data_IF_190093255872
#
_entry.id   IF_190093255872
#
_cell.length_a   1.000
_cell.length_b   1.000
_cell.length_c   1.000
_cell.angle_alpha   90.00
_cell.angle_beta   90.00
_cell.angle_gamma   90.00
#
_symmetry.space_group_name_H-M   'P 1'
#
loop_
_entity.id
_entity.type
_entity.pdbx_description
1 polymer ?
#
# COMPACT_ATOMS: atom_id res chain seq x y z
N UNK A 1 -6.58 12.96 14.35
CA UNK A 1 -6.18 12.55 15.56
C UNK A 1 -7.47 11.48 15.57
N UNK A 2 -6.62 10.09 15.53
CA UNK A 2 -7.63 9.21 15.80
C UNK A 2 -8.09 9.24 17.64
N UNK A 3 -9.26 9.43 18.00
CA UNK A 3 -9.64 9.33 18.99
C UNK A 3 -9.69 7.73 19.60
N UNK A 4 -8.60 7.39 20.83
CA UNK A 4 -8.37 6.07 21.49
C UNK A 4 -7.10 5.18 20.49
N UNK A 5 -6.01 5.80 19.70
CA UNK A 5 -5.11 4.71 19.53
C UNK A 5 -4.93 3.49 20.25
N UNK A 6 -4.95 2.49 20.04
CA UNK A 6 -4.92 1.46 21.54
C UNK A 6 -3.31 1.31 21.58
N UNK A 7 -2.85 1.28 22.88
CA UNK A 7 -1.53 1.72 23.36
C UNK A 7 -0.51 2.55 23.41
N UNK A 8 -1.51 3.67 23.08
CA UNK A 8 -1.24 5.06 23.42
C UNK A 8 -1.36 5.46 24.96
N UNK A 9 -0.45 5.74 25.67
CA UNK A 9 -0.66 6.10 27.24
C UNK A 9 -1.40 7.47 26.62
N UNK A 10 -2.09 7.87 27.91
CA UNK A 10 -2.55 9.57 28.07
C UNK A 10 -1.47 10.33 27.94
N UNK A 11 -0.39 10.07 28.27
CA UNK A 11 1.05 11.03 29.12
C UNK A 11 1.57 10.93 27.58
N UNK A 12 1.06 10.43 26.53
CA UNK A 12 2.53 10.06 25.50
C UNK A 12 3.46 8.64 25.53
N UNK A 13 3.92 8.48 24.77
CA UNK A 13 5.49 7.87 24.39
C UNK A 13 6.21 7.95 24.03
N UNK A 14 7.34 8.50 24.32
CA UNK A 14 8.58 9.10 23.59
C UNK A 14 9.46 7.70 23.55
N UNK A 15 9.58 6.85 21.97
CA UNK A 15 9.97 5.82 21.14
C UNK A 15 11.20 6.66 19.95
N UNK A 16 11.95 5.75 19.90
CA UNK A 16 13.14 5.36 19.03
C UNK A 16 13.25 4.28 18.73
N UNK A 17 13.91 4.50 17.30
CA UNK A 17 14.31 3.16 16.22
C UNK A 17 15.79 2.78 16.86
N UNK A 18 16.81 3.62 17.47
CA UNK A 18 18.11 3.34 17.61
C UNK A 18 18.01 2.37 19.29
N UNK A 19 18.52 1.14 18.73
CA UNK A 19 18.77 0.45 20.30
C UNK A 19 19.67 0.76 21.20
N UNK A 20 20.77 1.24 20.55
CA UNK A 20 21.72 1.85 21.69
C UNK A 20 21.15 2.85 22.39
N UNK A 21 20.83 3.91 21.72
CA UNK A 21 19.88 4.96 22.43
C UNK A 21 18.80 4.76 23.36
N UNK A 22 17.93 3.59 23.05
CA UNK A 22 16.95 3.14 24.22
C UNK A 22 17.28 2.30 25.04
N UNK A 23 18.50 1.88 24.84
CA UNK A 23 19.12 1.11 26.56
C UNK A 23 19.72 1.89 27.23
N UNK A 24 20.30 3.28 26.31
CA UNK A 24 20.91 4.51 27.42
C UNK A 24 20.03 5.31 28.14
N UNK A 25 18.74 5.50 27.89
CA UNK A 25 17.84 6.32 28.32
C UNK A 25 16.04 5.78 28.28
N UNK A 26 16.06 5.34 29.69
CA UNK A 26 14.52 4.84 30.63
C UNK A 26 13.81 5.49 29.67
N UNK A 27 13.47 6.64 29.10
CA UNK A 27 12.20 7.35 28.90
C UNK A 27 11.86 6.75 27.50
N UNK A 28 12.92 6.11 27.13
CA UNK A 28 12.32 5.87 25.40
C UNK A 28 12.21 4.32 25.62
N UNK A 29 11.41 4.25 24.83
CA UNK A 29 11.00 2.83 24.14
C UNK A 29 11.05 2.78 23.07
N UNK A 30 12.01 1.49 22.75
CA UNK A 30 12.06 0.51 21.27
C UNK A 30 11.75 0.52 20.63
N UNK A 31 10.97 1.13 19.19
CA UNK A 31 10.14 0.43 18.77
C UNK A 31 10.32 0.07 17.71
N UNK A 32 9.57 -1.81 17.65
CA UNK A 32 10.23 -2.83 16.79
C UNK A 32 8.96 -3.40 16.45
N UNK A 33 8.90 -4.46 15.63
CA UNK A 33 7.96 -4.33 14.79
C UNK A 33 6.64 -5.29 15.94
N UNK A 34 7.20 -6.10 16.98
CA UNK A 34 6.86 -6.26 18.51
C UNK A 34 6.08 -5.74 19.04
N UNK A 35 6.41 -4.13 19.19
CA UNK A 35 6.12 -3.26 19.95
C UNK A 35 4.40 -3.18 20.39
N UNK A 36 3.53 -3.30 21.13
CA UNK A 36 2.15 -3.36 21.53
C UNK A 36 1.53 -2.26 20.70
N UNK A 37 2.39 -0.85 20.46
CA UNK A 37 1.81 0.31 19.49
C UNK A 37 2.07 0.00 17.98
N UNK A 38 2.91 -0.72 17.73
CA UNK A 38 2.72 -1.35 15.87
C UNK A 38 1.70 -2.19 15.88
N UNK A 39 1.86 -3.06 16.56
CA UNK A 39 0.63 -4.51 16.57
C UNK A 39 -0.60 -4.20 16.83
N UNK A 40 -0.52 -3.19 17.21
CA UNK A 40 -2.18 -2.41 17.35
C UNK A 40 -2.54 -1.73 16.52
N UNK A 41 -1.61 -1.03 15.62
CA UNK A 41 -1.80 0.00 14.77
C UNK A 41 -2.13 -1.10 14.11
N UNK A 42 -1.14 -2.13 13.61
CA UNK A 42 -1.45 -2.90 12.54
C UNK A 42 -3.02 -3.53 12.70
N UNK A 43 -3.20 -3.89 13.53
CA UNK A 43 -4.68 -4.53 13.93
C UNK A 43 -6.07 -3.85 13.60
N UNK A 44 -5.55 -2.65 13.80
CA UNK A 44 -6.73 -1.58 13.61
C UNK A 44 -6.60 -1.12 12.65
N UNK A 45 -5.97 -1.29 11.54
CA UNK A 45 -5.50 -0.73 9.91
C UNK A 45 -6.77 -2.43 9.18
N UNK A 46 -6.05 -3.38 9.86
CA UNK A 46 -6.58 -4.95 9.17
C UNK A 46 -7.60 -5.34 9.68
N UNK A 47 -8.25 -4.85 10.99
CA UNK A 47 -9.45 -5.07 10.67
C UNK A 47 -10.54 -4.78 10.15
N UNK A 48 -10.40 -3.25 9.67
CA UNK A 48 -11.07 -2.64 8.96
C UNK A 48 -12.32 -1.46 9.42
N UNK A 49 -12.62 -1.39 10.59
CA UNK A 49 -12.93 -0.75 11.85
C UNK A 49 -13.70 0.70 11.49
N UNK A 50 -12.33 1.31 11.11
CA UNK A 50 -11.56 2.62 10.62
C UNK A 50 -12.13 2.73 9.30
N UNK A 51 -12.45 1.62 8.33
CA UNK A 51 -12.53 1.70 6.88
C UNK A 51 -11.09 1.76 6.00
N UNK A 52 -11.52 1.10 4.70
CA UNK A 52 -10.05 1.63 3.51
C UNK A 52 -10.11 3.08 2.83
N UNK A 53 -11.05 3.39 2.88
CA UNK A 53 -11.32 4.73 2.08
C UNK A 53 -11.55 6.02 2.97
N UNK A 54 -10.78 6.70 2.21
CA UNK A 54 -10.98 8.37 2.87
C UNK A 54 -11.41 9.34 1.93
N UNK A 55 -11.86 10.80 2.17
CA UNK A 55 -11.96 11.53 1.30
C UNK A 55 -11.25 12.77 2.34
N UNK A 56 -10.63 13.55 1.03
CA UNK A 56 -9.80 14.74 1.73
C UNK A 56 -10.19 16.43 0.17
N UNK A 57 -9.65 16.87 0.94
CA UNK A 57 -9.81 18.21 0.02
C UNK A 57 -8.25 18.50 -0.66
N UNK A 58 -7.70 18.13 -2.09
CA UNK A 58 -6.65 18.77 -2.86
C UNK A 58 -6.80 20.20 -3.27
N UNK A 59 -5.90 21.01 -2.65
CA UNK A 59 -5.43 22.68 -2.49
C UNK A 59 -4.52 22.55 -3.69
N UNK A 60 -5.16 22.82 -5.06
CA UNK A 60 -4.30 23.08 -5.96
C UNK A 60 -4.32 23.73 -7.01
N UNK A 61 -3.87 24.93 -7.18
CA UNK A 61 -4.05 25.90 -8.10
C UNK A 61 -4.28 25.55 -9.75
N UNK A 62 -3.71 24.50 -10.45
CA UNK A 62 -3.67 23.99 -11.63
C UNK A 62 -4.89 23.00 -12.16
N UNK A 63 -4.98 22.37 -11.31
CA UNK A 63 -6.99 21.85 -11.22
C UNK A 63 -7.88 22.61 -11.39
N UNK A 64 -9.05 22.54 -12.34
CA UNK A 64 -10.52 23.39 -11.68
C UNK A 64 -11.28 22.80 -10.61
N UNK A 65 -11.73 23.58 -9.91
CA UNK A 65 -12.38 23.59 -8.87
C UNK A 65 -13.57 22.13 -9.22
N UNK A 66 -13.40 21.55 -8.15
CA UNK A 66 -14.44 20.30 -8.37
C UNK A 66 -14.11 19.20 -9.00
N UNK A 67 -12.80 19.04 -9.77
CA UNK A 67 -12.06 18.59 -10.17
C UNK A 67 -12.38 16.87 -9.12
N UNK A 68 -12.65 15.69 -9.56
CA UNK A 68 -12.19 14.32 -8.93
C UNK A 68 -11.07 13.73 -9.25
N UNK A 69 -10.40 13.50 -8.23
CA UNK A 69 -9.43 12.58 -8.40
C UNK A 69 -9.62 11.34 -7.35
N UNK A 70 -9.54 10.27 -8.17
CA UNK A 70 -9.48 8.59 -7.00
C UNK A 70 -7.85 7.71 -7.35
N UNK A 71 -7.46 8.34 -5.74
CA UNK A 71 -6.68 7.20 -5.66
C UNK A 71 -6.65 5.87 -5.33
N UNK A 72 -6.60 4.73 -5.90
CA UNK A 72 -6.18 3.44 -5.27
C UNK A 72 -5.58 3.04 -5.70
N UNK A 73 -4.84 2.01 -3.91
CA UNK A 73 -4.26 1.21 -3.78
C UNK A 73 -4.45 -0.64 -3.93
N UNK A 74 -3.94 -0.77 -5.40
CA UNK A 74 -3.86 -2.80 -5.10
C UNK A 74 -2.38 -2.93 -4.47
N UNK A 75 -2.52 -4.32 -4.13
CA UNK A 75 -1.39 -5.25 -3.64
C UNK A 75 -1.39 -6.58 -4.84
N UNK A 76 -0.76 -6.49 -5.44
CA UNK A 76 -0.78 -8.42 -6.04
C UNK A 76 0.46 -8.86 -5.39
N UNK A 77 -0.38 -10.15 -5.03
CA UNK A 77 -0.26 -11.15 -4.06
C UNK A 77 -0.56 -12.32 -4.66
N UNK A 78 0.46 -13.06 -4.90
CA UNK A 78 0.52 -15.01 -4.93
C UNK A 78 -0.02 -15.72 -3.87
N UNK A 79 -0.76 -16.07 -4.24
CA UNK A 79 -1.32 -17.14 -3.25
C UNK A 79 -1.04 -19.09 -3.68
N UNK A 80 0.12 -19.58 -3.13
CA UNK A 80 0.74 -20.17 -3.25
C UNK A 80 0.92 -21.23 -2.06
N UNK A 81 1.01 -22.82 -1.93
CA UNK A 81 1.38 -23.48 -0.55
C UNK A 81 3.27 -22.54 -0.65
N UNK A 82 3.24 -22.88 0.69
CA UNK A 82 4.73 -22.13 1.17
C UNK A 82 5.71 -23.36 0.76
N UNK A 83 5.74 -24.22 0.18
CA UNK A 83 6.92 -24.82 -0.41
C UNK A 83 6.95 -24.42 -1.35
N UNK A 84 6.19 -23.98 -2.32
CA UNK A 84 6.89 -23.41 -3.44
C UNK A 84 7.52 -21.98 -3.74
N UNK A 85 7.35 -21.44 -2.23
CA UNK A 85 8.15 -19.78 -2.27
C UNK A 85 8.06 -19.16 -3.39
N UNK A 86 6.79 -18.96 -4.40
CA UNK A 86 6.81 -17.88 -4.87
C UNK A 86 6.66 -16.43 -5.11
N UNK A 87 6.81 -16.06 -3.77
CA UNK A 87 7.25 -14.93 -3.35
C UNK A 87 8.38 -14.61 -3.61
N UNK A 88 9.61 -15.45 -3.77
CA UNK A 88 10.74 -14.83 -4.33
C UNK A 88 10.75 -14.28 -5.83
N UNK A 89 9.84 -15.10 -6.42
CA UNK A 89 9.60 -14.16 -7.48
C UNK A 89 8.52 -13.22 -8.02
N UNK A 90 7.78 -13.29 -7.08
CA UNK A 90 6.56 -12.28 -6.98
C UNK A 90 6.40 -11.98 -5.87
N UNK A 91 6.93 -11.15 -4.67
CA UNK A 91 6.50 -10.45 -3.65
C UNK A 91 5.27 -9.66 -3.83
N UNK A 92 4.57 -9.51 -2.49
CA UNK A 92 3.48 -8.46 -2.51
C UNK A 92 3.75 -7.38 -2.75
N UNK A 93 3.75 -6.85 -4.03
CA UNK A 93 3.74 -5.47 -4.43
C UNK A 93 2.62 -4.44 -4.27
N UNK A 94 2.69 -3.37 -3.50
CA UNK A 94 2.04 -2.37 -4.03
C UNK A 94 2.06 -1.88 -5.45
N UNK A 95 0.70 -1.30 -5.87
CA UNK A 95 0.20 -0.79 -6.94
C UNK A 95 -0.23 -0.01 -6.60
N UNK A 96 0.18 1.33 -7.30
CA UNK A 96 -0.62 3.06 -6.77
C UNK A 96 -1.69 3.34 -8.14
N UNK A 97 -2.34 3.38 -8.47
CA UNK A 97 -3.23 4.29 -9.54
C UNK A 97 -4.15 5.60 -9.04
N UNK A 98 -3.71 6.85 -9.63
CA UNK A 98 -4.56 8.14 -9.63
C UNK A 98 -5.01 8.61 -10.82
N UNK A 99 -6.50 8.20 -10.79
CA UNK A 99 -7.43 8.42 -11.70
C UNK A 99 -7.86 10.10 -11.52
N UNK A 100 -8.51 10.72 -13.12
CA UNK A 100 -8.78 11.93 -13.08
C UNK A 100 -10.11 11.39 -13.57
N UNK A 101 -11.03 12.15 -13.73
CA UNK A 101 -12.62 12.32 -13.82
C UNK A 101 -13.01 11.52 -15.65
N UNK A 102 -11.63 11.48 -16.28
CA UNK A 102 -12.03 10.60 -17.78
C UNK A 102 -11.23 9.42 -17.50
N UNK A 103 -10.14 8.63 -16.25
CA UNK A 103 -9.71 7.77 -15.92
C UNK A 103 -8.52 7.50 -16.76
N UNK A 104 -8.03 8.60 -16.71
CA UNK A 104 -6.72 8.53 -16.94
C UNK A 104 -5.56 8.28 -15.32
N UNK A 105 -4.50 7.48 -15.57
CA UNK A 105 -3.81 7.28 -14.29
C UNK A 105 -2.39 8.20 -14.62
N UNK A 106 -2.48 9.25 -13.34
CA UNK A 106 -1.64 9.94 -13.24
C UNK A 106 -0.84 9.73 -12.43
N UNK A 107 -0.41 8.54 -11.72
CA UNK A 107 0.23 8.23 -10.93
C UNK A 107 1.87 8.19 -10.76
N UNK A 108 2.11 8.13 -12.08
CA UNK A 108 3.64 8.41 -12.74
C UNK A 108 3.70 10.34 -12.38
N UNK A 109 3.13 10.65 -12.84
CA UNK A 109 3.32 12.23 -13.07
C UNK A 109 3.08 12.70 -11.62
N UNK A 110 2.49 12.73 -10.90
CA UNK A 110 1.45 13.12 -9.45
C UNK A 110 2.45 12.07 -8.16
N UNK A 111 3.44 12.42 -7.53
CA UNK A 111 4.41 11.83 -6.69
C UNK A 111 3.25 11.42 -5.21
N UNK A 112 3.02 10.65 -4.68
CA UNK A 112 2.53 10.29 -3.60
C UNK A 112 2.60 11.23 -2.53
N UNK A 113 3.85 11.51 -2.16
CA UNK A 113 4.31 12.54 -1.16
C UNK A 113 3.91 14.08 -1.45
N UNK A 114 4.14 14.39 -2.86
CA UNK A 114 3.65 15.68 -3.53
C UNK A 114 2.19 15.77 -3.10
N UNK A 115 1.48 14.65 -3.34
CA UNK A 115 0.02 14.75 -3.10
C UNK A 115 -0.53 14.97 -2.02
N UNK A 116 -0.15 13.78 -0.83
CA UNK A 116 -0.27 14.03 0.13
C UNK A 116 0.22 15.35 1.10
N UNK A 117 1.23 16.27 0.85
CA UNK A 117 0.89 17.71 1.14
C UNK A 117 0.33 18.78 0.93
N UNK A 118 -0.69 18.51 -0.09
CA UNK A 118 -1.34 19.20 -0.95
C UNK A 118 -3.04 19.20 0.10
N UNK A 119 -3.45 17.90 0.74
CA UNK A 119 -4.33 17.45 0.81
C UNK A 119 -4.93 17.87 2.70
N UNK A 120 -6.24 18.28 2.36
CA UNK A 120 -6.46 18.79 3.52
C UNK A 120 -7.58 17.68 4.08
N UNK A 121 -7.94 17.59 5.53
CA UNK A 121 -8.92 16.86 6.41
C UNK A 121 -10.38 17.73 5.24
N UNK A 122 -11.46 16.98 5.52
CA UNK A 122 -12.81 17.36 5.65
C UNK A 122 -13.40 16.81 6.75
N UNK A 123 -14.72 17.46 7.15
CA UNK A 123 -15.08 16.89 8.26
C UNK A 123 -16.35 15.53 7.73
N UNK A 124 -16.53 14.94 8.42
CA UNK A 124 -17.16 13.70 8.17
C UNK A 124 -18.13 14.29 7.59
N UNK A 125 -18.86 15.08 8.24
CA UNK A 125 -20.84 15.50 7.51
C UNK A 125 -20.44 15.88 6.03
N UNK A 126 -19.26 16.72 6.05
CA UNK A 126 -19.19 17.78 4.72
C UNK A 126 -18.74 16.10 3.42
N UNK A 127 -17.63 14.99 4.15
CA UNK A 127 -17.37 14.08 3.65
C UNK A 127 -18.42 13.79 3.00
N UNK A 128 -19.13 12.92 3.89
CA UNK A 128 -20.65 12.25 3.43
C UNK A 128 -21.43 12.17 2.62
N UNK A 129 -21.47 13.64 2.39
CA UNK A 129 -22.24 14.37 1.63
C UNK A 129 -21.60 14.78 -0.02
N UNK A 130 -20.48 14.99 -0.05
CA UNK A 130 -19.73 14.83 -1.04
C UNK A 130 -19.67 13.26 -1.42
N UNK A 131 -19.31 12.16 -0.92
CA UNK A 131 -19.41 10.79 -1.53
C UNK A 131 -20.68 10.72 -2.44
N UNK A 132 -21.59 10.92 -1.07
CA UNK A 132 -23.14 10.98 -1.88
C UNK A 132 -23.59 11.32 -3.26
N UNK A 133 -22.57 12.60 -3.71
CA UNK A 133 -22.97 13.14 -4.91
C UNK A 133 -22.11 12.65 -5.64
N UNK A 134 -20.90 12.44 -5.49
CA UNK A 134 -20.01 11.86 -6.44
C UNK A 134 -19.99 10.64 -7.08
N UNK A 135 -20.81 9.83 -5.56
CA UNK A 135 -20.71 8.18 -5.82
C UNK A 135 -20.61 7.59 -7.25
N UNK A 136 -21.63 7.76 -8.42
CA UNK A 136 -21.64 7.13 -9.56
C UNK A 136 -19.57 7.11 -9.86
N UNK A 137 -19.81 7.85 -10.48
CA UNK A 137 -18.42 8.74 -10.68
C UNK A 137 -17.04 7.92 -10.13
N UNK A 138 -17.56 7.44 -8.75
CA UNK A 138 -16.55 6.54 -7.90
C UNK A 138 -16.18 5.54 -8.52
N UNK A 139 -17.60 4.85 -8.15
CA UNK A 139 -17.86 3.07 -8.77
C UNK A 139 -17.52 2.81 -9.70
N UNK A 140 -17.24 4.04 -11.35
CA UNK A 140 -16.81 3.93 -12.53
C UNK A 140 -15.38 4.05 -12.73
N UNK A 141 -15.05 5.07 -11.45
CA UNK A 141 -13.74 4.98 -11.62
C UNK A 141 -12.84 3.43 -11.08
N UNK A 142 -13.85 3.17 -9.96
CA UNK A 142 -13.11 1.92 -9.60
C UNK A 142 -12.96 0.94 -10.38
N UNK A 143 -14.14 0.72 -11.22
CA UNK A 143 -14.13 -0.24 -12.69
C UNK A 143 -13.00 0.01 -13.79
N UNK A 144 -12.90 1.32 -14.18
CA UNK A 144 -11.38 1.55 -14.86
C UNK A 144 -10.42 1.16 -14.07
N UNK A 145 -9.87 1.40 -12.76
CA UNK A 145 -8.90 0.50 -12.08
C UNK A 145 -8.98 -0.47 -12.14
N UNK A 146 -9.86 -1.40 -11.63
CA UNK A 146 -9.58 -2.67 -11.47
C UNK A 146 -9.42 -3.35 -12.94
N UNK A 147 -9.62 -2.50 -14.48
CA UNK A 147 -9.64 -2.88 -15.65
C UNK A 147 -8.04 -3.05 -15.79
N UNK A 148 -7.26 -1.71 -15.54
CA UNK A 148 -5.94 -1.30 -15.50
C UNK A 148 -4.77 -1.89 -14.38
N UNK A 149 -5.66 -2.42 -13.48
CA UNK A 149 -5.00 -3.34 -12.44
C UNK A 149 -4.89 -4.88 -12.83
N UNK A 150 -5.92 -5.27 -13.59
CA UNK A 150 -5.72 -6.50 -14.39
C UNK A 150 -4.65 -6.91 -15.42
N UNK A 151 -4.56 -5.66 -16.15
CA UNK A 151 -3.32 -5.61 -17.05
C UNK A 151 -1.92 -5.26 -16.73
N UNK A 152 -1.33 -4.99 -15.46
CA UNK A 152 -0.70 -4.61 -14.63
C UNK A 152 -0.09 -5.55 -14.18
N UNK A 153 -0.87 -6.91 -13.77
CA UNK A 153 -0.77 -7.79 -12.85
C UNK A 153 -0.82 -8.33 -13.33
N UNK A 154 -1.17 -9.11 -14.75
CA UNK A 154 -0.90 -10.09 -15.71
C UNK A 154 0.64 -9.78 -16.27
N UNK A 155 1.14 -8.43 -16.80
CA UNK A 155 2.39 -8.05 -17.03
C UNK A 155 3.29 -8.46 -15.77
N UNK A 156 3.31 -8.07 -14.67
CA UNK A 156 4.16 -8.62 -13.67
C UNK A 156 3.95 -10.39 -13.29
N UNK A 157 3.15 -11.14 -13.52
CA UNK A 157 2.89 -12.39 -13.12
C UNK A 157 3.42 -13.14 -13.80
N UNK A 158 3.61 -12.45 -15.76
CA UNK A 158 4.45 -13.08 -16.90
C UNK A 158 5.74 -12.85 -16.80
N UNK A 159 6.40 -11.82 -16.26
CA UNK A 159 7.71 -11.41 -16.27
C UNK A 159 8.15 -12.56 -15.00
N UNK A 160 7.44 -12.69 -13.52
CA UNK A 160 8.23 -13.59 -12.55
C UNK A 160 7.57 -14.56 -13.04
N UNK A 161 6.70 -15.36 -14.08
CA UNK A 161 6.91 -16.65 -14.56
C UNK A 161 7.86 -16.90 -15.53
N UNK A 162 8.38 -15.85 -16.44
CA UNK A 162 9.60 -15.90 -16.58
C UNK A 162 10.73 -15.92 -16.07
N UNK A 163 10.78 -15.13 -15.06
CA UNK A 163 12.34 -15.13 -13.67
C UNK A 163 12.58 -16.27 -13.18
N UNK A 164 11.18 -17.02 -12.71
CA UNK A 164 11.12 -18.40 -11.93
C UNK A 164 11.75 -19.70 -13.12
N UNK A 165 10.88 -19.88 -14.20
CA UNK A 165 11.70 -20.67 -15.45
C UNK A 165 13.12 -20.82 -15.92
N UNK A 166 13.56 -18.74 -15.60
CA UNK A 166 14.87 -19.37 -15.96
C UNK A 166 15.71 -19.40 -15.15
N UNK A 167 15.36 -19.30 -13.86
CA UNK A 167 16.12 -19.44 -12.54
C UNK A 167 16.25 -20.69 -12.55
N UNK A 168 15.34 -20.94 -12.06
CA UNK A 168 14.98 -22.95 -12.17
C UNK A 168 15.59 -23.77 -13.17
N UNK A 169 15.65 -23.37 -14.62
CA UNK A 169 16.49 -24.44 -15.84
C UNK A 169 18.07 -24.11 -15.53
N UNK A 170 18.77 -23.04 -15.02
CA UNK A 170 19.68 -23.09 -14.73
C UNK A 170 20.38 -23.24 -13.42
N UNK A 171 19.16 -23.63 -12.42
CA UNK A 171 19.76 -24.61 -11.03
C UNK A 171 19.56 -25.93 -11.74
N UNK A 172 19.11 -26.41 -12.09
CA UNK A 172 18.53 -28.01 -12.78
C UNK A 172 19.72 -28.25 -13.74
N UNK A 173 20.38 -27.47 -14.16
CA UNK A 173 21.31 -27.61 -15.63
C UNK A 173 23.04 -27.78 -14.50
N UNK A 174 22.93 -26.73 -13.72
CA UNK A 174 24.00 -27.12 -12.86
C UNK A 174 24.05 -28.15 -12.49
N UNK A 175 23.12 -28.73 -11.63
CA UNK A 175 22.84 -29.84 -11.06
C UNK A 175 23.17 -31.26 -11.77
N UNK A 176 22.79 -31.21 -12.66
CA UNK A 176 23.27 -32.34 -14.07
C UNK A 176 24.61 -31.99 -14.12
N UNK A 177 25.15 -30.75 -14.13
CA UNK A 177 26.30 -31.12 -14.51
C UNK A 177 26.91 -31.80 -13.39
N UNK A 178 27.02 -30.97 -12.21
CA UNK A 178 27.86 -31.74 -11.41
C UNK A 178 26.98 -33.56 -10.85
N UNK A 179 26.57 -33.41 -11.00
CA UNK A 179 26.38 -35.38 -11.20
C UNK A 179 26.46 -35.69 -12.04
N UNK A 180 27.54 -34.92 -13.69
CA UNK A 180 28.00 -35.92 -14.20
C UNK A 180 29.66 -35.85 -14.44
N UNK A 181 29.62 -34.89 -13.47
CA UNK A 181 31.49 -35.00 -13.39
C UNK A 181 32.20 -35.38 -11.54
N UNK A 182 30.89 -36.37 -11.29
CA UNK A 182 31.29 -37.95 -10.07
C UNK A 182 31.62 -38.86 -11.33
#
# INVERSE_FOLDING_TARGET
MFPNFPGLKEEGVTVTFNRQLALAREELEFLTWDHPMIRQGIDLIASGDIGKASMALLVNKQLPAGTLLVELIYVIESQSPKGLQLNRFLPPTPVRLLLDSKGNNLAEQVNFNTLQNKLKPLGKDIANKMVKMVRPNIEQLIKIGDHKMTEIAQAQIQEASRLADQTLSTEINRLIALKSSE
#
